data_IF_133358851878
#
_entry.id   IF_133358851878
#
_cell.length_a   1.000
_cell.length_b   1.000
_cell.length_c   1.000
_cell.angle_alpha   90.00
_cell.angle_beta   90.00
_cell.angle_gamma   90.00
#
_symmetry.space_group_name_H-M   'P 1'
#
loop_
_entity.id
_entity.type
_entity.pdbx_description
1 polymer ?
#
# COMPACT_ATOMS: atom_id res chain seq x y z
N UNK A 1 -23.96 -16.95 -20.44
CA UNK A 1 -22.89 -17.87 -20.83
C UNK A 1 -21.10 -17.08 -20.53
N UNK A 2 -21.23 -16.05 -21.29
CA UNK A 2 -19.51 -15.30 -20.80
C UNK A 2 -19.28 -15.07 -19.85
N UNK A 3 -20.01 -14.48 -19.16
CA UNK A 3 -19.88 -14.15 -17.48
C UNK A 3 -19.31 -15.31 -16.41
N UNK A 4 -20.39 -16.45 -16.98
CA UNK A 4 -19.97 -17.39 -15.69
C UNK A 4 -18.76 -18.55 -16.35
N UNK A 5 -18.47 -18.85 -17.48
CA UNK A 5 -16.95 -19.25 -17.82
C UNK A 5 -15.53 -18.30 -17.74
N UNK A 6 -15.97 -16.95 -17.46
CA UNK A 6 -15.17 -15.96 -16.56
C UNK A 6 -14.74 -16.14 -15.39
N UNK A 7 -15.91 -16.35 -14.57
CA UNK A 7 -15.64 -16.59 -13.23
C UNK A 7 -14.92 -18.43 -12.87
N UNK A 8 -15.59 -19.08 -13.28
CA UNK A 8 -14.99 -20.67 -13.26
C UNK A 8 -13.68 -20.66 -13.74
N UNK A 9 -13.15 -19.63 -14.82
CA UNK A 9 -11.36 -19.82 -14.89
C UNK A 9 -10.75 -18.73 -13.96
N UNK A 10 -11.42 -17.68 -13.14
CA UNK A 10 -10.69 -17.07 -12.43
C UNK A 10 -10.79 -17.90 -10.90
N UNK A 11 -11.47 -18.51 -10.73
CA UNK A 11 -11.47 -19.76 -9.20
C UNK A 11 -10.55 -20.54 -10.07
N UNK A 12 -10.44 -21.43 -10.66
CA UNK A 12 -9.37 -21.88 -11.23
C UNK A 12 -8.37 -21.78 -10.99
N UNK A 13 -7.87 -20.46 -11.38
CA UNK A 13 -6.15 -19.48 -11.59
C UNK A 13 -6.28 -19.18 -9.88
N UNK A 14 -7.31 -19.08 -8.99
CA UNK A 14 -7.14 -18.96 -7.90
C UNK A 14 -6.77 -20.07 -7.49
N UNK A 15 -7.14 -21.15 -7.37
CA UNK A 15 -6.83 -22.89 -6.88
C UNK A 15 -5.62 -23.13 -7.05
N UNK A 16 -4.92 -22.90 -8.17
CA UNK A 16 -4.03 -23.36 -8.42
C UNK A 16 -2.88 -23.01 -7.66
N UNK A 17 -2.81 -21.43 -7.99
CA UNK A 17 -2.07 -20.55 -7.42
C UNK A 17 -1.92 -20.58 -5.47
N UNK A 18 -3.02 -20.83 -4.86
CA UNK A 18 -3.09 -21.53 -4.05
C UNK A 18 -2.22 -22.35 -3.14
N UNK A 19 -2.93 -23.37 -4.17
CA UNK A 19 -2.18 -25.16 -3.89
C UNK A 19 -0.42 -24.88 -4.35
N UNK A 20 0.13 -24.31 -5.31
CA UNK A 20 1.37 -23.94 -5.37
C UNK A 20 2.20 -23.38 -4.58
N UNK A 21 1.24 -21.99 -3.76
CA UNK A 21 1.95 -21.38 -2.70
C UNK A 21 2.12 -21.93 -1.44
N UNK A 22 1.15 -23.14 -1.57
CA UNK A 22 1.31 -24.32 -0.26
C UNK A 22 2.26 -25.48 -0.24
N UNK A 23 2.52 -25.84 -1.31
CA UNK A 23 3.31 -26.46 -1.78
C UNK A 23 5.07 -26.03 -0.82
N UNK A 24 5.50 -24.75 -2.13
CA UNK A 24 6.27 -24.14 -1.55
C UNK A 24 7.08 -23.23 -0.01
N UNK A 25 5.54 -23.02 0.34
CA UNK A 25 5.35 -22.81 1.92
C UNK A 25 6.05 -24.10 2.34
N UNK A 26 5.42 -25.54 2.45
CA UNK A 26 5.69 -26.44 3.06
C UNK A 26 6.99 -26.79 2.80
N UNK A 27 7.66 -26.70 1.56
CA UNK A 27 8.99 -27.17 1.27
C UNK A 27 9.96 -26.11 2.34
N UNK A 28 9.29 -24.84 2.62
CA UNK A 28 10.09 -23.64 3.13
C UNK A 28 10.49 -23.96 4.37
N UNK A 29 9.53 -24.38 5.36
CA UNK A 29 8.92 -24.65 6.36
C UNK A 29 9.23 -25.71 7.13
N UNK A 30 9.70 -27.01 6.14
CA UNK A 30 10.42 -28.30 6.67
C UNK A 30 11.62 -27.68 7.17
N UNK A 31 12.35 -27.06 5.87
CA UNK A 31 13.79 -26.73 6.00
C UNK A 31 13.87 -25.70 7.13
N UNK A 32 13.26 -25.40 7.73
CA UNK A 32 13.46 -24.09 8.58
C UNK A 32 13.59 -24.48 10.40
N UNK A 33 14.76 -24.25 10.86
CA UNK A 33 14.55 -24.37 12.76
C UNK A 33 13.46 -24.50 13.32
N UNK A 34 13.21 -25.08 14.00
CA UNK A 34 12.19 -25.57 14.97
C UNK A 34 11.74 -24.30 15.65
N UNK A 35 12.71 -23.31 16.15
CA UNK A 35 12.03 -22.10 16.41
C UNK A 35 11.60 -21.44 15.79
N UNK A 36 10.96 -21.44 15.14
CA UNK A 36 10.71 -20.33 13.62
C UNK A 36 9.48 -19.62 14.08
N UNK A 37 9.37 -18.54 13.11
CA UNK A 37 7.92 -17.69 13.52
C UNK A 37 6.34 -18.30 12.86
N UNK A 38 6.67 -19.35 12.63
CA UNK A 38 5.38 -19.82 11.90
C UNK A 38 4.60 -20.68 12.94
N UNK A 39 3.08 -20.43 12.30
CA UNK A 39 1.84 -20.36 13.30
C UNK A 39 1.21 -22.04 12.04
N UNK A 40 1.54 -23.43 12.27
CA UNK A 40 0.20 -24.55 12.12
C UNK A 40 -0.77 -24.65 12.99
N UNK A 41 -1.93 -24.46 11.99
CA UNK A 41 -3.28 -24.48 12.49
C UNK A 41 -3.53 -25.32 13.69
N UNK A 42 -2.38 -26.23 13.77
CA UNK A 42 -2.40 -27.12 15.16
C UNK A 42 -1.45 -25.97 16.06
N UNK A 43 -0.73 -25.55 16.29
CA UNK A 43 0.53 -24.74 16.85
C UNK A 43 -0.62 -23.30 16.85
N UNK A 44 -1.21 -22.92 16.57
CA UNK A 44 -2.32 -21.85 16.38
C UNK A 44 -3.26 -21.81 17.58
N UNK A 45 -4.13 -23.13 17.44
CA UNK A 45 -4.92 -23.47 18.27
C UNK A 45 -4.62 -23.80 19.49
N UNK A 46 -3.10 -24.74 20.20
CA UNK A 46 -2.65 -24.63 21.27
C UNK A 46 -2.31 -23.46 21.91
N UNK A 47 -1.98 -22.60 21.05
CA UNK A 47 -1.59 -21.04 21.79
C UNK A 47 -2.88 -20.66 21.78
N UNK A 48 -3.87 -20.93 21.18
CA UNK A 48 -5.10 -20.51 21.51
C UNK A 48 -5.54 -20.42 22.94
N UNK A 49 -5.22 -22.01 23.05
CA UNK A 49 -6.48 -22.83 23.87
C UNK A 49 -5.15 -22.40 25.21
N UNK A 50 -3.75 -22.29 25.18
CA UNK A 50 -2.82 -21.81 25.60
C UNK A 50 -3.22 -20.54 26.68
N UNK A 51 -3.59 -19.31 25.83
CA UNK A 51 -3.59 -18.23 25.85
C UNK A 51 -4.96 -17.90 26.76
N UNK A 52 -6.04 -18.31 26.47
CA UNK A 52 -7.40 -18.71 26.85
C UNK A 52 -7.12 -19.24 28.75
N UNK A 53 -6.63 -20.66 28.75
CA UNK A 53 -5.88 -21.32 30.63
C UNK A 53 -5.11 -20.12 31.19
N UNK A 54 -4.44 -19.14 30.82
CA UNK A 54 -3.38 -18.72 31.08
C UNK A 54 -4.08 -17.31 31.85
N UNK A 55 -4.95 -17.15 30.84
CA UNK A 55 -5.86 -15.77 31.35
C UNK A 55 -7.04 -16.11 32.71
N UNK A 56 -7.46 -17.14 32.64
CA UNK A 56 -8.13 -18.14 33.79
C UNK A 56 -7.36 -18.39 35.33
N UNK A 57 -5.87 -18.27 35.16
CA UNK A 57 -5.68 -19.04 36.09
C UNK A 57 -5.05 -17.92 36.98
N UNK A 58 -5.40 -17.99 38.36
CA UNK A 58 -5.21 -16.92 39.28
C UNK A 58 -3.83 -16.99 39.82
N UNK A 59 -3.31 -18.37 40.14
CA UNK A 59 -1.79 -18.70 40.63
C UNK A 59 -1.00 -18.32 38.56
N UNK A 60 -0.17 -17.86 38.19
CA UNK A 60 0.32 -17.80 37.35
C UNK A 60 1.32 -18.04 37.32
N UNK A 61 1.81 -19.08 36.20
CA UNK A 61 3.59 -19.14 36.13
C UNK A 61 4.40 -18.94 34.90
N UNK A 62 5.90 -18.16 35.40
CA UNK A 62 6.63 -17.94 34.11
C UNK A 62 6.30 -18.09 32.63
N UNK A 63 5.87 -19.52 32.54
CA UNK A 63 5.29 -19.55 30.74
C UNK A 63 3.92 -18.79 30.51
N UNK A 64 3.16 -18.77 31.81
CA UNK A 64 1.25 -17.76 31.44
C UNK A 64 1.97 -16.08 30.89
N UNK A 65 3.10 -15.60 32.21
CA UNK A 65 3.38 -14.33 32.01
C UNK A 65 4.07 -14.01 30.50
N UNK A 66 4.71 -15.31 29.59
CA UNK A 66 5.54 -15.16 28.62
C UNK A 66 4.29 -15.19 27.70
N UNK A 67 3.23 -15.86 27.49
CA UNK A 67 2.35 -16.01 26.48
C UNK A 67 1.15 -15.15 26.35
N UNK A 68 1.22 -14.38 27.94
CA UNK A 68 0.01 -13.15 28.16
C UNK A 68 0.74 -11.83 27.62
N UNK A 69 2.49 -12.07 27.65
CA UNK A 69 2.47 -10.56 26.55
C UNK A 69 2.80 -10.70 25.14
N UNK A 70 2.36 -11.84 24.86
CA UNK A 70 2.59 -12.18 23.36
C UNK A 70 1.68 -12.38 22.48
N UNK A 71 0.61 -13.15 23.40
CA UNK A 71 -0.59 -13.63 22.77
C UNK A 71 -1.68 -12.98 23.20
N UNK A 72 -2.79 -12.51 22.77
CA UNK A 72 -4.28 -12.44 23.30
C UNK A 72 -5.35 -12.67 22.65
N UNK A 73 -6.61 -13.00 22.88
CA UNK A 73 -7.75 -13.33 22.39
C UNK A 73 -8.75 -12.76 22.46
N UNK A 74 -8.94 -12.01 21.26
CA UNK A 74 -10.82 -11.39 20.77
C UNK A 74 -11.87 -12.03 20.60
N UNK A 75 -12.61 -11.76 20.84
CA UNK A 75 -14.35 -12.25 20.69
C UNK A 75 -14.94 -13.71 21.07
N UNK A 76 -15.66 -13.92 20.93
CA UNK A 76 -16.31 -15.02 21.06
C UNK A 76 -15.90 -16.36 19.93
N UNK A 77 -15.45 -15.64 19.28
CA UNK A 77 -14.68 -16.73 17.88
C UNK A 77 -13.53 -16.95 17.78
N UNK A 78 -13.07 -16.70 18.93
CA UNK A 78 -11.39 -17.32 19.62
C UNK A 78 -10.19 -16.66 18.44
N UNK A 79 -9.86 -15.59 18.06
CA UNK A 79 -8.69 -15.27 17.55
C UNK A 79 -7.75 -14.99 18.30
N UNK A 80 -6.35 -15.20 17.79
CA UNK A 80 -5.12 -14.76 18.85
C UNK A 80 -4.88 -13.17 17.79
N UNK A 81 -4.25 -12.50 18.59
CA UNK A 81 -4.24 -10.99 18.40
C UNK A 81 -2.82 -10.73 19.35
N UNK A 82 -1.96 -9.63 18.70
CA UNK A 82 -1.10 -9.26 19.70
C UNK A 82 -1.83 -8.44 20.69
N UNK A 83 -1.17 -8.36 21.98
CA UNK A 83 -1.80 -7.80 23.23
C UNK A 83 -1.87 -6.01 22.92
N UNK A 84 -2.59 -5.56 22.98
CA UNK A 84 -2.94 -4.29 22.75
C UNK A 84 -2.87 -3.42 24.09
N UNK A 85 -1.20 -2.65 23.80
CA UNK A 85 -0.92 -1.65 24.97
C UNK A 85 -2.04 -0.64 24.65
N UNK A 86 -1.58 0.01 25.74
CA UNK A 86 -2.10 1.88 26.22
C UNK A 86 -1.51 2.77 24.83
N UNK A 87 -2.51 3.22 24.58
CA UNK A 87 -2.22 4.10 23.74
C UNK A 87 -2.21 4.12 22.23
N UNK A 88 -2.56 2.29 22.17
CA UNK A 88 -2.28 1.93 20.83
C UNK A 88 -3.70 1.50 19.70
N UNK A 89 -4.48 1.96 19.27
CA UNK A 89 -5.72 1.57 18.43
C UNK A 89 -5.39 0.57 17.50
N UNK A 90 -5.34 0.07 17.04
CA UNK A 90 -4.74 -0.98 16.23
C UNK A 90 -4.71 -2.53 16.63
N UNK A 91 -5.59 -3.04 16.24
CA UNK A 91 -4.99 -4.63 16.66
C UNK A 91 -4.29 -5.38 15.63
N UNK A 92 -3.49 -6.16 15.70
CA UNK A 92 -2.74 -6.94 14.97
C UNK A 92 -3.18 -8.24 15.24
N UNK A 93 -3.49 -8.80 14.53
CA UNK A 93 -3.98 -10.62 14.30
C UNK A 93 -2.69 -11.22 13.79
N UNK A 94 -2.82 -12.70 14.36
CA UNK A 94 -1.65 -13.81 14.28
C UNK A 94 -2.48 -14.27 13.14
N UNK A 95 -1.82 -15.11 12.11
CA UNK A 95 -2.98 -15.61 10.61
C UNK A 95 -2.13 -17.02 11.07
N UNK A 96 -2.56 -17.96 10.89
CA UNK A 96 -2.14 -19.33 10.69
C UNK A 96 -2.01 -19.44 9.13
N UNK A 97 -0.95 -20.92 8.76
CA UNK A 97 -0.47 -20.71 8.04
C UNK A 97 -1.13 -21.33 6.58
N UNK A 98 -2.78 -21.85 6.98
CA UNK A 98 -4.27 -21.92 6.27
C UNK A 98 -4.50 -20.69 5.71
N UNK A 99 -4.33 -19.54 6.13
CA UNK A 99 -4.81 -18.39 5.64
C UNK A 99 -4.06 -17.64 4.99
N UNK A 100 -2.69 -17.63 5.59
CA UNK A 100 -1.64 -17.10 4.25
C UNK A 100 -1.68 -16.54 3.06
N UNK A 101 -2.05 -17.63 2.73
CA UNK A 101 -2.44 -17.38 1.13
C UNK A 101 -3.52 -16.53 0.63
N UNK A 102 -4.67 -16.45 1.28
CA UNK A 102 -5.92 -15.63 1.39
C UNK A 102 -5.53 -14.01 1.68
N UNK A 103 -4.80 -13.89 3.33
CA UNK A 103 -4.27 -12.43 3.02
C UNK A 103 -3.37 -11.77 2.40
N UNK A 104 -2.13 -12.67 1.65
CA UNK A 104 -1.14 -12.48 1.09
C UNK A 104 -2.15 -11.68 -0.24
N UNK A 105 -2.83 -12.51 -0.59
CA UNK A 105 -3.51 -12.45 -2.24
C UNK A 105 -4.26 -11.17 -2.49
N UNK A 106 -5.38 -11.34 -0.65
CA UNK A 106 -5.91 -10.03 -0.99
C UNK A 106 -5.09 -8.48 -0.60
N UNK A 107 -3.90 -8.87 0.23
CA UNK A 107 -3.40 -7.33 0.30
C UNK A 107 -2.48 -7.03 -0.91
N UNK A 108 -2.26 -8.15 -1.77
CA UNK A 108 -1.73 -8.11 -3.45
C UNK A 108 -2.71 -7.46 -4.12
N UNK A 109 -3.44 -7.78 -3.85
CA UNK A 109 -4.94 -6.95 -4.91
C UNK A 109 -4.53 -5.62 -4.76
N UNK A 110 -5.07 -5.65 -3.00
CA UNK A 110 -5.19 -3.64 -2.54
C UNK A 110 -4.26 -3.01 -2.87
N UNK A 111 -2.74 -3.17 -3.34
CA UNK A 111 -2.07 -2.29 -3.44
C UNK A 111 -1.13 -2.56 -5.14
N UNK A 112 -2.42 -3.13 -6.06
CA UNK A 112 -2.31 -3.43 -7.17
C UNK A 112 -0.80 -4.04 -7.56
N UNK A 113 -0.65 -5.15 -7.23
CA UNK A 113 0.26 -6.13 -7.80
C UNK A 113 1.84 -5.19 -7.32
N UNK A 114 1.50 -4.95 -6.38
CA UNK A 114 2.28 -3.79 -5.42
C UNK A 114 3.51 -4.73 -4.81
N UNK A 115 5.03 -4.81 -5.11
CA UNK A 115 6.17 -5.36 -4.59
C UNK A 115 6.09 -5.89 -3.35
N UNK A 116 7.08 -6.19 -2.92
CA UNK A 116 7.89 -6.93 -1.23
C UNK A 116 7.30 -5.80 -0.58
N UNK A 117 8.22 -4.03 -0.52
CA UNK A 117 7.46 -3.44 0.41
C UNK A 117 6.58 -2.63 0.49
N UNK A 118 5.22 -2.59 -0.68
CA UNK A 118 4.77 -2.13 -0.56
C UNK A 118 3.34 -2.81 0.53
N UNK A 119 3.29 -4.58 -0.19
CA UNK A 119 2.67 -5.29 0.64
C UNK A 119 3.23 -5.24 2.00
N UNK A 120 4.60 -5.09 2.58
CA UNK A 120 4.49 -5.31 3.79
C UNK A 120 3.87 -4.15 4.79
N UNK A 121 4.23 -2.92 3.78
CA UNK A 121 3.52 -1.75 4.38
C UNK A 121 2.01 -1.88 4.67
N UNK A 122 1.35 -2.44 3.82
CA UNK A 122 0.05 -3.09 3.95
C UNK A 122 -0.80 -4.05 5.21
N UNK A 123 0.43 -4.97 5.35
CA UNK A 123 -0.09 -6.13 6.22
C UNK A 123 0.85 -5.85 7.87
N UNK A 124 1.87 -4.91 7.71
CA UNK A 124 2.26 -4.63 9.26
C UNK A 124 1.22 -4.02 10.04
N UNK A 125 0.53 -3.10 10.00
CA UNK A 125 -0.29 -2.86 10.58
C UNK A 125 -1.11 -3.65 11.43
N UNK A 126 -1.90 -4.79 10.34
CA UNK A 126 -2.67 -5.56 10.50
C UNK A 126 -2.09 -6.84 11.30
N UNK A 127 -1.22 -7.39 10.50
CA UNK A 127 -1.01 -8.85 10.88
C UNK A 127 0.35 -8.48 12.06
N UNK A 128 0.78 -9.57 12.61
CA UNK A 128 2.07 -9.47 13.53
C UNK A 128 2.90 -10.62 13.18
N UNK A 129 2.64 -11.83 12.13
CA UNK A 129 3.43 -13.14 12.12
C UNK A 129 4.24 -13.23 10.59
N UNK A 130 3.24 -12.15 9.70
CA UNK A 130 3.87 -12.02 8.53
C UNK A 130 5.11 -11.63 7.92
N UNK A 131 6.03 -12.57 7.14
CA UNK A 131 7.45 -11.98 7.34
C UNK A 131 7.88 -11.60 5.63
N UNK A 132 8.66 -10.84 5.43
CA UNK A 132 9.31 -10.45 4.37
C UNK A 132 9.09 -11.86 3.14
N UNK A 133 9.79 -13.06 3.33
CA UNK A 133 9.85 -14.30 3.65
C UNK A 133 8.67 -14.50 2.61
N UNK A 134 7.73 -14.68 3.08
CA UNK A 134 6.48 -15.06 3.18
C UNK A 134 5.81 -14.33 1.65
N UNK A 135 5.92 -13.18 1.70
CA UNK A 135 5.60 -12.30 0.84
C UNK A 135 6.37 -11.92 -0.46
N UNK A 136 7.71 -12.59 -0.47
CA UNK A 136 8.82 -13.04 -1.43
C UNK A 136 8.16 -14.69 -2.43
N UNK A 137 7.56 -15.29 -1.64
CA UNK A 137 7.45 -16.20 -2.00
C UNK A 137 6.19 -16.31 -2.48
N UNK A 138 5.18 -15.59 -2.19
CA UNK A 138 3.62 -15.44 -3.06
C UNK A 138 3.83 -14.53 -4.34
N UNK A 139 5.50 -13.44 -4.13
CA UNK A 139 5.23 -12.73 -5.34
C UNK A 139 5.94 -13.43 -6.70
N UNK A 140 6.81 -14.92 -5.74
CA UNK A 140 7.63 -15.63 -7.07
C UNK A 140 5.88 -16.89 -7.68
N UNK A 141 4.81 -16.41 -7.35
CA UNK A 141 3.78 -17.71 -7.70
C UNK A 141 3.01 -16.63 -8.54
N UNK A 142 2.32 -15.73 -8.41
CA UNK A 142 1.80 -14.36 -8.96
C UNK A 142 2.39 -13.96 -10.84
N UNK A 143 1.52 -14.77 -11.43
CA UNK A 143 1.69 -14.58 -12.99
C UNK A 143 2.30 -13.03 -13.53
N UNK A 144 1.46 -12.44 -13.52
CA UNK A 144 1.72 -11.14 -13.73
C UNK A 144 2.64 -10.11 -12.97
N UNK A 145 3.53 -10.95 -11.77
CA UNK A 145 4.19 -10.35 -11.37
C UNK A 145 5.29 -10.33 -11.78
N UNK A 146 5.39 -12.05 -12.20
CA UNK A 146 6.57 -12.45 -12.90
C UNK A 146 7.10 -12.05 -14.21
N UNK A 147 5.89 -11.77 -14.91
CA UNK A 147 6.15 -11.44 -16.44
C UNK A 147 6.79 -9.73 -16.22
N UNK A 148 6.41 -9.37 -15.00
CA UNK A 148 6.33 -7.94 -14.89
C UNK A 148 8.57 -7.85 -14.59
N UNK A 149 8.95 -8.60 -14.18
CA UNK A 149 10.69 -8.49 -13.48
C UNK A 149 11.22 -8.91 -14.66
N UNK A 150 11.60 -7.49 -15.12
CA UNK A 150 12.85 -6.94 -15.79
C UNK A 150 14.02 -6.71 -15.62
N UNK A 151 15.44 -7.19 -15.80
CA UNK A 151 16.58 -7.30 -15.28
C UNK A 151 16.95 -5.72 -14.35
N UNK A 152 17.56 -5.95 -13.40
CA UNK A 152 18.20 -4.84 -12.37
C UNK A 152 18.64 -3.99 -13.32
N UNK A 153 17.96 -2.74 -13.65
CA UNK A 153 18.55 -1.66 -13.88
C UNK A 153 19.02 -0.80 -12.76
N UNK A 154 20.18 -0.07 -13.47
CA UNK A 154 21.39 0.68 -13.14
C UNK A 154 20.23 1.47 -12.02
N UNK A 155 20.33 2.06 -11.02
CA UNK A 155 20.36 3.08 -10.40
C UNK A 155 20.49 4.43 -11.56
N UNK A 156 19.89 5.20 -11.91
CA UNK A 156 20.32 6.78 -11.67
C UNK A 156 20.15 7.46 -10.75
N UNK A 157 20.78 7.82 -9.83
CA UNK A 157 20.82 8.96 -9.00
C UNK A 157 20.23 10.33 -9.18
N UNK A 158 18.50 10.00 -8.28
CA UNK A 158 17.75 11.30 -8.37
C UNK A 158 18.20 11.83 -7.60
N UNK A 159 18.75 13.28 -7.19
CA UNK A 159 18.33 14.26 -6.33
C UNK A 159 16.98 14.37 -5.82
N UNK A 160 16.65 14.28 -4.58
CA UNK A 160 15.14 14.66 -4.28
C UNK A 160 15.00 16.04 -5.03
N UNK A 161 13.77 16.32 -5.46
CA UNK A 161 13.59 18.04 -5.83
C UNK A 161 12.80 18.04 -4.37
N UNK A 162 13.66 19.20 -3.33
CA UNK A 162 12.75 19.78 -2.26
C UNK A 162 11.81 20.49 -2.35
N UNK A 163 10.32 20.33 -2.47
CA UNK A 163 9.49 21.66 -2.09
C UNK A 163 9.06 21.65 -1.14
N UNK A 164 8.80 23.07 -0.15
CA UNK A 164 8.42 23.05 0.89
C UNK A 164 6.66 23.17 0.79
N UNK A 165 6.30 23.94 -0.17
CA UNK A 165 4.73 23.87 -0.38
C UNK A 165 4.06 23.18 -1.21
N UNK A 166 3.08 22.84 -0.62
CA UNK A 166 1.67 22.22 -1.56
C UNK A 166 1.42 23.23 -2.74
N UNK A 167 1.11 22.33 -3.70
CA UNK A 167 1.01 22.67 -5.14
C UNK A 167 1.73 23.93 -5.84
N UNK A 168 3.39 23.84 -4.80
CA UNK A 168 4.07 24.78 -5.88
C UNK A 168 4.47 24.48 -7.33
N UNK A 169 4.69 23.37 -7.51
CA UNK A 169 5.31 22.53 -8.96
C UNK A 169 4.59 21.21 -9.03
N UNK A 170 3.90 21.34 -10.04
CA UNK A 170 3.05 20.16 -10.55
C UNK A 170 3.71 19.69 -12.01
N UNK A 171 4.13 18.53 -12.56
CA UNK A 171 3.85 18.27 -14.03
C UNK A 171 2.91 17.78 -14.43
N UNK A 172 2.63 17.97 -15.70
CA UNK A 172 1.23 17.38 -16.73
C UNK A 172 2.50 15.92 -17.76
N UNK A 173 2.05 15.89 -18.20
CA UNK A 173 2.50 14.15 -19.24
C UNK A 173 1.68 13.93 -19.76
N UNK A 174 1.75 13.06 -20.84
CA UNK A 174 0.90 12.29 -21.86
C UNK A 174 1.51 10.89 -22.11
N UNK A 175 0.42 9.76 -21.60
CA UNK A 175 0.94 8.30 -21.63
C UNK A 175 -0.09 8.24 -23.12
N UNK A 176 1.48 7.22 -23.97
CA UNK A 176 0.33 6.99 -25.19
C UNK A 176 0.02 5.39 -25.24
N UNK A 177 -1.51 5.48 -25.58
CA UNK A 177 -1.72 4.12 -25.53
C UNK A 177 -2.61 3.90 -27.05
N UNK A 178 -2.22 4.39 -28.40
CA UNK A 178 -2.20 4.21 -29.76
C UNK A 178 -2.24 3.05 -30.34
N UNK A 179 -1.33 2.90 -29.58
CA UNK A 179 -0.95 0.73 -29.68
C UNK A 179 -2.38 -0.13 -29.27
N UNK A 180 -3.15 0.68 -27.89
CA UNK A 180 -3.75 -0.49 -27.44
C UNK A 180 -5.05 0.69 -27.39
N UNK A 181 -6.18 1.34 -28.15
CA UNK A 181 -7.04 2.48 -28.03
C UNK A 181 -8.10 1.63 -26.82
N UNK A 182 -8.89 2.54 -26.09
CA UNK A 182 -10.33 2.04 -25.99
C UNK A 182 -11.12 2.96 -26.69
N UNK A 183 -11.57 2.57 -27.61
CA UNK A 183 -12.50 3.60 -28.19
C UNK A 183 -11.99 5.02 -29.17
N UNK A 184 -11.93 5.83 -28.71
CA UNK A 184 -11.81 7.02 -29.32
C UNK A 184 -10.54 7.73 -28.26
N UNK A 185 -10.30 7.09 -27.21
CA UNK A 185 -9.30 7.12 -25.87
C UNK A 185 -8.16 6.35 -26.12
N UNK A 186 -6.99 7.26 -26.61
CA UNK A 186 -5.54 6.68 -27.18
C UNK A 186 -4.36 7.38 -26.34
N UNK A 187 -4.72 8.32 -25.96
CA UNK A 187 -3.60 9.08 -24.26
C UNK A 187 -4.29 8.99 -23.24
N UNK A 188 -3.43 9.04 -22.35
CA UNK A 188 -3.78 9.44 -20.65
C UNK A 188 -2.88 10.45 -20.28
N UNK A 189 -3.75 11.67 -20.02
CA UNK A 189 -2.75 12.74 -19.54
C UNK A 189 -2.37 12.31 -17.95
N UNK A 190 -1.48 12.42 -17.36
CA UNK A 190 -1.05 12.51 -16.15
C UNK A 190 -0.73 13.67 -15.61
N UNK A 191 -1.76 13.89 -14.14
CA UNK A 191 -0.87 15.13 -13.55
C UNK A 191 -0.49 14.52 -12.15
N UNK A 192 1.17 15.19 -12.15
CA UNK A 192 1.72 14.66 -10.65
C UNK A 192 2.32 15.82 -9.86
N UNK A 193 1.69 15.86 -8.58
CA UNK A 193 2.22 16.87 -8.29
C UNK A 193 3.59 16.37 -7.27
N UNK A 194 4.80 17.56 -7.47
CA UNK A 194 6.03 16.66 -7.26
C UNK A 194 6.54 16.67 -5.30
N UNK A 195 5.65 17.24 -4.91
CA UNK A 195 5.81 17.81 -3.05
C UNK A 195 4.83 15.82 -2.52
N UNK A 196 3.79 15.75 -3.18
CA UNK A 196 3.13 15.02 -2.31
C UNK A 196 3.14 13.30 -3.48
N UNK A 197 3.32 13.68 -4.52
CA UNK A 197 3.61 12.85 -5.80
C UNK A 197 2.10 12.07 -6.15
N UNK A 198 1.25 12.70 -5.64
CA UNK A 198 -0.24 12.42 -6.05
C UNK A 198 -0.29 12.54 -7.31
N UNK A 199 -0.92 11.42 -8.20
CA UNK A 199 -1.14 11.72 -9.47
C UNK A 199 -2.72 11.55 -9.80
N UNK A 200 -3.14 12.56 -11.06
CA UNK A 200 -4.58 12.17 -11.27
C UNK A 200 -4.17 11.87 -12.35
N UNK A 201 -5.19 11.18 -13.40
CA UNK A 201 -5.64 10.37 -14.70
C UNK A 201 -7.22 10.73 -14.98
N UNK A 202 -6.41 10.99 -16.24
CA UNK A 202 -7.95 11.32 -17.61
C UNK A 202 -7.67 10.52 -18.32
N UNK A 203 -8.34 9.65 -18.97
CA UNK A 203 -8.32 9.19 -20.56
C UNK A 203 -9.12 10.68 -21.57
N UNK A 204 -8.51 10.70 -22.41
CA UNK A 204 -8.53 11.31 -23.50
C UNK A 204 -8.39 11.41 -24.61
N UNK A 205 -8.84 12.39 -25.19
CA UNK A 205 -9.24 12.42 -26.88
C UNK A 205 -8.41 14.27 -27.00
N UNK A 206 -7.48 14.31 -28.44
CA UNK A 206 -7.06 15.65 -28.44
C UNK A 206 -7.91 17.08 -27.96
N UNK A 207 -9.01 16.71 -27.88
CA UNK A 207 -9.53 18.01 -27.72
C UNK A 207 -10.27 18.63 -26.23
N UNK A 208 -10.07 17.00 -25.56
CA UNK A 208 -9.94 17.38 -23.91
C UNK A 208 -9.15 18.11 -23.14
N UNK A 209 -7.99 17.99 -23.68
CA UNK A 209 -6.76 18.61 -22.66
C UNK A 209 -7.21 19.76 -21.75
N UNK A 210 -7.62 21.12 -22.63
CA UNK A 210 -8.14 22.15 -21.33
C UNK A 210 -9.16 21.52 -20.51
N UNK A 211 -10.28 21.04 -20.93
CA UNK A 211 -11.17 21.04 -19.61
C UNK A 211 -11.14 20.07 -18.74
N UNK A 212 -9.82 18.91 -18.87
CA UNK A 212 -9.12 18.02 -17.90
C UNK A 212 -8.33 19.13 -17.12
N UNK A 213 -7.61 20.16 -17.33
CA UNK A 213 -6.70 20.77 -16.56
C UNK A 213 -7.29 22.03 -15.68
N UNK A 214 -8.58 22.34 -15.94
CA UNK A 214 -9.80 23.39 -15.03
C UNK A 214 -9.97 22.74 -14.17
N UNK A 215 -10.74 21.23 -14.44
CA UNK A 215 -11.43 20.36 -13.36
C UNK A 215 -10.05 19.73 -12.22
N UNK A 216 -9.10 19.45 -12.95
CA UNK A 216 -7.70 19.92 -11.56
C UNK A 216 -7.43 20.59 -10.82
N UNK A 217 -7.81 21.95 -11.65
CA UNK A 217 -6.83 23.27 -10.86
C UNK A 217 -7.98 23.62 -9.87
N UNK A 218 -10.00 23.32 -10.38
CA UNK A 218 -11.07 24.23 -9.32
C UNK A 218 -10.90 22.56 -8.03
N UNK A 219 -10.15 21.43 -8.49
CA UNK A 219 -10.41 20.60 -7.41
C UNK A 219 -9.23 20.34 -6.33
N UNK A 220 -8.17 20.45 -6.72
CA UNK A 220 -6.73 20.56 -5.54
C UNK A 220 -6.40 22.06 -5.70
N UNK A 221 -6.69 23.03 -6.63
CA UNK A 221 -5.65 24.40 -6.49
C UNK A 221 -4.51 24.61 -7.75
N UNK A 222 -4.83 25.50 -8.56
CA UNK A 222 -3.90 25.68 -9.21
C UNK A 222 -2.37 26.08 -8.79
N UNK A 223 -1.74 25.35 -9.56
CA UNK A 223 -0.17 25.46 -9.37
C UNK A 223 0.51 26.67 -9.44
N UNK A 224 1.41 27.11 -8.53
CA UNK A 224 2.42 28.08 -9.35
C UNK A 224 2.95 27.89 -9.99
N UNK A 225 3.98 26.42 -10.68
CA UNK A 225 4.39 26.27 -11.79
C UNK A 225 3.86 24.62 -12.21
N UNK A 226 3.35 24.55 -12.94
CA UNK A 226 3.39 23.78 -14.45
C UNK A 226 4.08 23.11 -15.40
N UNK A 227 5.10 22.31 -15.14
CA UNK A 227 5.56 21.91 -16.03
C UNK A 227 4.64 20.77 -17.45
N UNK A 228 5.54 21.38 -18.42
CA UNK A 228 4.34 20.14 -19.31
C UNK A 228 5.29 19.86 -20.53
N UNK A 229 5.34 18.98 -20.95
CA UNK A 229 6.36 18.86 -22.32
C UNK A 229 5.28 18.83 -23.63
N UNK A 230 4.55 18.98 -23.71
CA UNK A 230 3.39 18.86 -24.73
C UNK A 230 3.91 20.14 -25.82
N UNK A 231 4.06 19.52 -27.39
CA UNK A 231 4.53 20.08 -28.46
C UNK A 231 3.66 21.73 -28.60
N UNK A 232 4.16 22.55 -29.12
CA UNK A 232 3.97 24.22 -28.80
C UNK A 232 2.55 24.37 -29.78
N UNK A 233 2.04 23.81 -29.82
CA UNK A 233 0.91 24.32 -30.90
C UNK A 233 -0.89 24.05 -30.49
N UNK A 234 -0.83 22.91 -29.84
CA UNK A 234 -1.90 22.77 -28.60
C UNK A 234 -1.99 23.35 -27.73
N UNK A 235 -1.16 23.33 -27.26
CA UNK A 235 -0.71 24.49 -25.67
C UNK A 235 -1.07 25.98 -25.75
N UNK A 236 -1.03 26.44 -26.75
CA UNK A 236 -1.10 28.29 -26.38
C UNK A 236 -2.52 28.73 -26.06
N UNK A 237 -3.31 28.11 -27.19
CA UNK A 237 -4.75 28.50 -26.73
C UNK A 237 -5.48 28.39 -25.26
N UNK A 238 -4.99 26.71 -24.96
CA UNK A 238 -5.22 26.77 -23.62
C UNK A 238 -4.61 26.91 -22.59
N UNK A 239 -3.17 27.43 -22.74
CA UNK A 239 -2.19 28.35 -21.81
C UNK A 239 -3.19 29.20 -21.71
N UNK A 240 -3.51 30.37 -22.71
CA UNK A 240 -3.68 31.48 -22.49
C UNK A 240 -5.00 31.61 -21.90
N UNK A 241 -5.94 31.05 -21.81
CA UNK A 241 -7.11 30.65 -21.22
C UNK A 241 -7.26 30.70 -19.95
N UNK A 242 -6.03 29.27 -19.73
CA UNK A 242 -5.49 28.99 -18.12
C UNK A 242 -5.02 30.46 -17.51
N UNK A 243 -4.25 31.18 -18.45
CA UNK A 243 -3.66 32.32 -17.61
C UNK A 243 -4.53 33.36 -17.41
N UNK A 244 -5.77 33.41 -18.33
CA UNK A 244 -6.70 34.62 -18.01
C UNK A 244 -7.17 34.09 -16.58
N UNK A 245 -7.75 32.87 -16.35
CA UNK A 245 -8.04 32.50 -14.66
C UNK A 245 -7.27 32.52 -13.91
N UNK A 246 -6.37 32.29 -13.87
CA UNK A 246 -4.60 32.30 -13.18
C UNK A 246 -3.67 32.85 -13.34
N UNK A 247 -3.48 33.93 -13.44
CA UNK A 247 -2.16 35.54 -14.07
C UNK A 247 -1.04 34.54 -13.01
N UNK A 248 -1.36 34.65 -11.85
CA UNK A 248 0.06 34.03 -11.04
C UNK A 248 0.57 32.61 -11.78
N UNK A 249 -0.12 31.64 -12.41
CA UNK A 249 0.12 30.20 -12.66
C UNK A 249 1.79 30.69 -14.00
N UNK A 250 2.55 30.34 -13.53
CA UNK A 250 3.69 29.94 -14.71
C UNK A 250 3.43 28.39 -15.13
N UNK A 251 4.04 28.42 -16.61
CA UNK A 251 4.09 27.30 -17.49
C UNK A 251 5.43 26.92 -17.33
N UNK A 252 5.89 26.44 -17.54
CA UNK A 252 7.52 25.91 -18.25
C UNK A 252 7.56 24.43 -18.82
N UNK A 253 7.86 24.62 -19.87
CA UNK A 253 8.28 23.74 -20.73
C UNK A 253 9.80 22.87 -20.61
N UNK A 254 9.31 21.49 -20.52
CA UNK A 254 10.51 20.56 -20.01
C UNK A 254 11.37 20.98 -21.73
N UNK A 255 12.82 21.13 -21.28
CA UNK A 255 13.80 20.53 -22.49
C UNK A 255 13.94 19.42 -22.27
N UNK A 256 13.92 18.57 -23.65
CA UNK A 256 14.29 17.82 -24.47
C UNK A 256 15.48 17.05 -23.67
N UNK A 257 15.36 15.86 -22.75
CA UNK A 257 16.05 15.31 -22.14
C UNK A 257 17.39 15.90 -20.75
N UNK A 258 16.22 16.37 -20.25
CA UNK A 258 16.54 16.42 -18.71
C UNK A 258 16.20 15.28 -17.57
N UNK A 259 16.63 14.46 -17.85
CA UNK A 259 16.39 13.37 -16.65
C UNK A 259 16.11 13.60 -15.13
N UNK A 260 16.45 14.65 -14.77
CA UNK A 260 16.05 14.55 -13.35
C UNK A 260 14.70 15.27 -12.87
N UNK A 261 14.02 16.30 -13.64
CA UNK A 261 12.67 16.85 -13.29
C UNK A 261 12.00 16.06 -14.00
N UNK A 262 12.13 15.10 -15.08
CA UNK A 262 11.21 14.14 -16.17
C UNK A 262 10.94 13.33 -14.92
N UNK A 263 12.44 12.49 -14.70
CA UNK A 263 12.32 10.85 -14.03
C UNK A 263 11.23 10.33 -13.22
N UNK A 264 11.04 11.70 -12.41
CA UNK A 264 9.71 11.63 -11.24
C UNK A 264 8.31 11.36 -12.29
N UNK A 265 7.88 11.90 -13.27
CA UNK A 265 6.68 11.70 -13.78
C UNK A 265 6.75 10.36 -14.78
N UNK A 266 8.37 10.02 -15.42
CA UNK A 266 8.06 9.02 -16.04
C UNK A 266 8.08 7.75 -15.34
N UNK A 267 8.90 7.52 -14.39
CA UNK A 267 8.70 6.34 -13.54
C UNK A 267 7.38 6.11 -12.65
N UNK A 268 6.57 6.96 -12.69
CA UNK A 268 4.91 7.21 -12.69
C UNK A 268 4.14 6.70 -13.54
N UNK A 269 4.46 7.10 -14.78
CA UNK A 269 3.47 7.01 -16.31
C UNK A 269 3.73 5.37 -16.45
N UNK A 270 5.08 4.88 -16.21
CA UNK A 270 5.14 3.42 -16.51
C UNK A 270 5.11 2.63 -15.00
N UNK A 271 4.86 2.96 -14.12
CA UNK A 271 4.15 2.37 -12.93
C UNK A 271 2.69 2.37 -13.24
N UNK A 272 2.01 3.40 -13.93
CA UNK A 272 0.53 3.26 -14.19
C UNK A 272 0.08 2.68 -15.25
N UNK A 273 0.98 2.52 -16.50
CA UNK A 273 1.25 1.76 -17.65
C UNK A 273 0.94 0.07 -17.15
N UNK A 274 2.29 0.34 -16.03
CA UNK A 274 2.35 -1.40 -15.42
C UNK A 274 1.16 -2.12 -15.02
N UNK A 275 0.25 -0.88 -14.07
CA UNK A 275 -0.90 -1.00 -13.32
C UNK A 275 -2.19 -1.16 -13.96
N UNK A 276 -2.36 -0.57 -15.13
CA UNK A 276 -3.61 -0.67 -16.09
C UNK A 276 -3.34 -2.12 -17.08
N UNK A 277 -1.98 -2.08 -17.26
CA UNK A 277 -1.81 -4.01 -17.88
C UNK A 277 -2.19 -4.58 -16.82
N UNK A 278 -1.88 -4.86 -15.93
CA UNK A 278 -2.38 -5.75 -14.95
C UNK A 278 -3.95 -5.88 -14.60
N UNK A 279 -4.20 -4.60 -14.38
CA UNK A 279 -5.64 -4.37 -14.29
C UNK A 279 -6.87 -5.11 -15.35
N UNK A 280 -6.07 -4.70 -16.47
CA UNK A 280 -6.67 -5.48 -17.98
C UNK A 280 -6.87 -6.77 -17.85
N UNK A 281 -6.07 -7.57 -17.74
CA UNK A 281 -5.57 -8.91 -17.63
C UNK A 281 -6.41 -9.67 -16.56
N UNK A 282 -6.48 -8.72 -15.20
CA UNK A 282 -7.20 -9.16 -14.13
C UNK A 282 -8.89 -9.41 -14.40
N UNK A 283 -9.15 -8.32 -15.03
CA UNK A 283 -10.43 -7.69 -15.32
C UNK A 283 -11.03 -8.46 -16.59
N UNK A 284 -10.17 -9.55 -17.56
CA UNK A 284 -10.51 -9.63 -18.47
C UNK A 284 -10.80 -9.04 -19.55
N UNK A 285 -10.48 -7.29 -19.62
CA UNK A 285 -11.42 -6.44 -20.71
C UNK A 285 -10.07 -5.83 -21.18
N UNK A 286 -10.37 -5.58 -22.26
CA UNK A 286 -9.40 -4.26 -22.88
C UNK A 286 -10.01 -2.90 -22.84
N UNK A 287 -11.55 -2.44 -22.17
CA UNK A 287 -11.46 -1.02 -21.64
C UNK A 287 -10.78 -0.86 -20.54
N UNK A 288 -9.69 -0.24 -20.88
CA UNK A 288 -8.65 0.66 -19.67
C UNK A 288 -9.16 1.69 -19.21
N UNK A 289 -9.82 2.41 -19.96
CA UNK A 289 -9.92 3.69 -19.77
C UNK A 289 -11.72 3.95 -17.99
N UNK A 290 -11.94 2.38 -18.48
CA UNK A 290 -12.91 2.44 -17.26
C UNK A 290 -11.96 1.69 -16.37
N UNK A 291 -10.87 1.41 -15.98
CA UNK A 291 -9.69 0.74 -14.77
C UNK A 291 -9.15 2.37 -14.81
N UNK A 292 -9.34 3.24 -14.96
CA UNK A 292 -7.82 4.15 -14.70
C UNK A 292 -8.30 5.06 -13.39
N UNK A 293 -9.45 5.01 -12.78
CA UNK A 293 -10.05 5.81 -11.33
C UNK A 293 -9.39 4.94 -10.66
N UNK A 294 -10.03 3.39 -10.36
CA UNK A 294 -9.62 2.65 -9.71
C UNK A 294 -7.44 2.13 -9.64
N UNK A 295 -6.83 2.61 -10.66
CA UNK A 295 -5.40 2.45 -11.04
C UNK A 295 -4.76 4.12 -9.91
N UNK A 296 -5.62 4.79 -10.36
CA UNK A 296 -5.49 6.41 -9.56
C UNK A 296 -5.71 6.40 -8.41
N UNK A 297 -6.47 5.62 -7.63
CA UNK A 297 -6.43 5.52 -6.25
C UNK A 297 -5.96 4.49 -5.55
N UNK A 298 -5.51 3.25 -6.03
CA UNK A 298 -4.38 2.69 -5.72
C UNK A 298 -3.11 2.73 -5.80
N UNK A 299 -2.75 3.09 -7.04
CA UNK A 299 -1.01 4.22 -7.01
C UNK A 299 -1.42 5.06 -5.88
N UNK A 300 -2.23 6.22 -5.66
CA UNK A 300 -2.00 7.22 -4.52
C UNK A 300 -2.04 6.56 -2.97
N UNK A 301 -3.21 5.56 -2.63
CA UNK A 301 -2.93 4.44 -1.72
C UNK A 301 -1.89 3.83 -1.24
N UNK A 302 -0.86 3.52 -2.50
CA UNK A 302 0.51 2.38 -2.39
C UNK A 302 1.27 3.45 -1.78
N UNK A 303 2.29 2.65 -0.82
CA UNK A 303 3.38 3.22 0.21
C UNK A 303 4.36 3.79 -0.71
N UNK A 304 4.90 4.67 -0.97
CA UNK A 304 5.94 5.78 -1.61
C UNK A 304 6.86 5.82 -0.85
N UNK A 305 8.11 5.15 -1.05
CA UNK A 305 9.64 4.83 -0.71
C UNK A 305 10.03 6.71 -0.45
N UNK A 306 9.90 7.65 -1.64
CA UNK A 306 10.53 8.55 -1.21
C UNK A 306 9.96 9.57 -0.31
N UNK A 307 8.73 9.31 0.14
CA UNK A 307 8.16 10.50 0.65
C UNK A 307 7.75 9.99 1.95
N UNK A 308 7.82 8.12 2.15
CA UNK A 308 7.94 7.51 3.38
C UNK A 308 6.34 7.54 3.91
N UNK A 309 5.49 7.93 3.45
CA UNK A 309 3.98 7.70 3.35
C UNK A 309 3.29 7.57 1.94
N UNK A 310 1.71 7.41 1.92
CA UNK A 310 1.30 7.53 0.90
C UNK A 310 1.13 9.01 -0.01
N UNK A 311 0.98 9.06 -1.27
CA UNK A 311 0.79 10.20 -2.06
C UNK A 311 -0.79 10.77 -1.51
N UNK A 312 -1.84 10.08 -1.05
CA UNK A 312 -3.20 10.41 -0.25
C UNK A 312 -2.98 11.39 0.90
N UNK A 313 -1.74 10.42 1.76
CA UNK A 313 -2.16 11.07 3.35
C UNK A 313 -0.99 12.30 3.33
N UNK A 314 -0.08 12.36 2.06
CA UNK A 314 0.67 13.15 1.54
C UNK A 314 -0.22 14.34 1.40
N UNK A 315 -1.24 14.01 0.66
CA UNK A 315 -2.14 15.58 -0.19
C UNK A 315 -3.16 15.99 1.26
N UNK A 316 -3.61 14.70 1.74
CA UNK A 316 -5.08 14.90 2.59
C UNK A 316 -4.17 15.01 4.30
N UNK A 317 -3.28 14.86 4.26
CA UNK A 317 -3.15 14.90 5.87
C UNK A 317 -3.67 13.30 6.13
N UNK A 318 -4.37 12.65 6.06
CA UNK A 318 -5.36 11.08 6.63
C UNK A 318 -5.19 9.99 5.53
N UNK A 319 -5.31 9.10 6.19
CA UNK A 319 -5.68 7.55 5.21
C UNK A 319 -6.74 7.70 4.41
N UNK A 320 -6.26 7.44 2.96
CA UNK A 320 -7.43 6.90 2.63
C UNK A 320 -8.14 5.68 2.70
N UNK A 321 -9.50 5.88 3.41
CA UNK A 321 -10.56 5.00 3.67
C UNK A 321 -11.21 4.16 2.69
N UNK A 322 -11.20 2.93 2.53
CA UNK A 322 -12.07 1.91 1.66
C UNK A 322 -12.82 1.11 2.14
N UNK A 323 -14.42 1.87 2.26
CA UNK A 323 -15.16 1.06 3.29
C UNK A 323 -14.51 0.68 4.90
N UNK A 324 -15.47 -0.24 5.34
CA UNK A 324 -15.15 -0.68 6.66
C UNK A 324 -13.76 -1.92 6.06
N UNK A 325 -13.45 -1.94 5.01
CA UNK A 325 -12.24 -3.41 4.88
C UNK A 325 -11.12 -2.45 5.35
N UNK A 326 -11.12 -0.83 5.58
CA UNK A 326 -10.00 -0.49 6.36
C UNK A 326 -9.75 0.12 7.68
N UNK A 327 -11.09 -0.22 8.18
CA UNK A 327 -11.22 -0.43 9.67
C UNK A 327 -10.17 -1.51 9.83
N UNK A 328 -9.92 -1.48 11.84
CA UNK A 328 -8.91 -2.87 11.95
C UNK A 328 -9.95 -4.20 12.52
N UNK A 329 -11.30 -4.31 11.74
CA UNK A 329 -12.66 -5.17 12.09
C UNK A 329 -11.88 -6.33 11.21
N UNK A 330 -12.55 -7.69 11.67
CA UNK A 330 -12.22 -8.41 10.21
C UNK A 330 -13.40 -8.95 9.26
N UNK A 331 -12.95 -9.37 8.11
CA UNK A 331 -13.89 -9.53 7.10
C UNK A 331 -15.26 -9.85 7.55
N UNK A 332 -15.27 -10.76 8.65
CA UNK A 332 -16.30 -11.90 8.99
C UNK A 332 -17.23 -11.52 9.81
N UNK A 333 -16.60 -10.17 10.22
CA UNK A 333 -17.37 -9.08 10.77
C UNK A 333 -18.16 -8.10 10.20
N UNK A 334 -17.68 -8.11 9.33
CA UNK A 334 -18.27 -6.66 7.82
C UNK A 334 -19.20 -7.29 7.29
N UNK A 335 -19.30 -8.90 6.76
CA UNK A 335 -20.41 -9.74 6.10
C UNK A 335 -21.43 -9.87 6.39
N UNK A 336 -21.79 -9.19 8.04
CA UNK A 336 -23.01 -9.45 8.38
C UNK A 336 -23.54 -8.44 8.67
N UNK A 337 -23.56 -7.28 8.50
CA UNK A 337 -23.82 -5.73 8.25
C UNK A 337 -24.49 -5.21 7.80
N UNK A 338 -26.05 -5.40 7.90
CA UNK A 338 -27.25 -5.01 6.73
C UNK A 338 -27.48 -3.58 7.20
N UNK A 339 -27.71 -3.32 8.27
CA UNK A 339 -28.46 -2.05 8.68
C UNK A 339 -27.41 -1.25 9.38
N UNK A 340 -28.06 0.15 9.57
CA UNK A 340 -27.21 1.14 10.59
C UNK A 340 -27.20 0.66 12.22
N UNK A 341 -28.14 0.24 12.64
CA UNK A 341 -28.02 -0.15 14.28
C UNK A 341 -27.18 -1.49 14.04
N UNK A 342 -27.23 -2.48 13.38
CA UNK A 342 -25.64 -3.31 13.56
C UNK A 342 -24.38 -2.55 13.13
N UNK A 343 -23.92 -1.90 12.48
CA UNK A 343 -22.91 -1.11 12.70
C UNK A 343 -23.02 -0.24 13.69
N UNK A 344 -23.84 0.41 14.76
CA UNK A 344 -23.46 0.87 15.52
C UNK A 344 -23.46 -0.24 17.00
N UNK A 345 -23.72 -1.04 16.76
CA UNK A 345 -23.39 -2.35 18.07
C UNK A 345 -22.19 -2.44 17.92
N UNK A 346 -22.00 -2.89 16.44
CA UNK A 346 -20.18 -3.37 16.12
C UNK A 346 -18.84 -1.93 17.12
N UNK A 347 -19.23 -1.00 16.28
CA UNK A 347 -18.66 0.05 16.75
C UNK A 347 -18.87 0.41 18.42
N UNK A 348 -19.70 0.22 18.98
CA UNK A 348 -19.61 0.20 20.75
C UNK A 348 -18.65 -1.45 21.09
N UNK A 349 -19.07 -2.27 20.37
CA UNK A 349 -18.76 -3.52 21.03
C UNK A 349 -17.02 -3.25 20.92
N UNK A 350 -16.17 -2.44 20.32
CA UNK A 350 -15.09 -1.46 19.68
C UNK A 350 -14.50 -0.89 20.69
N UNK A 351 -15.40 -0.18 20.77
CA UNK A 351 -15.01 0.76 21.72
C UNK A 351 -15.29 0.56 23.19
N UNK A 352 -15.47 -0.83 23.65
CA UNK A 352 -15.93 -1.46 25.03
C UNK A 352 -15.05 -2.77 25.35
N UNK A 353 -13.36 -2.15 25.01
CA UNK A 353 -12.46 -2.74 25.73
C UNK A 353 -12.22 -2.42 27.26
N UNK A 354 -12.81 -2.93 27.69
CA UNK A 354 -12.50 -2.29 29.38
C UNK A 354 -10.97 -1.37 29.29
N UNK A 355 -11.05 -0.47 29.79
CA UNK A 355 -9.74 0.34 30.58
C UNK A 355 -9.55 0.36 31.85
N UNK A 356 -9.23 -1.19 31.81
CA UNK A 356 -8.83 -2.00 33.42
C UNK A 356 -7.66 -1.24 33.69
N UNK A 357 -7.62 0.14 34.87
CA UNK A 357 -6.81 0.57 34.99
C UNK A 357 -5.95 -0.30 36.07
N UNK A 358 -4.61 -0.39 35.07
CA UNK A 358 -3.65 -1.02 36.01
C UNK A 358 -2.63 0.17 36.21
N UNK A 359 -2.71 0.63 37.38
CA UNK A 359 -1.38 1.21 37.86
C UNK A 359 -0.64 0.33 38.93
N UNK A 360 0.22 0.72 37.86
CA UNK A 360 1.50 -0.13 38.76
C UNK A 360 3.18 0.69 38.05
N UNK A 361 4.00 1.73 38.57
CA UNK A 361 4.92 1.76 37.37
C UNK A 361 6.26 0.96 37.97
N UNK A 362 6.38 0.34 36.57
CA UNK A 362 7.77 -0.74 36.42
C UNK A 362 8.77 -0.14 35.48
N UNK A 363 9.66 0.03 36.03
CA UNK A 363 10.88 1.21 35.81
C UNK A 363 11.28 0.24 34.43
N UNK A 364 11.21 1.23 33.26
CA UNK A 364 11.97 0.53 31.70
C UNK A 364 13.43 0.42 32.32
N UNK A 365 14.09 -0.52 32.37
CA UNK A 365 15.59 -1.14 31.60
C UNK A 365 15.69 -0.99 30.59
N UNK A 366 15.98 0.11 29.88
CA UNK A 366 16.47 -0.08 29.04
C UNK A 366 17.37 -0.43 28.87
N UNK A 367 17.95 -1.82 28.39
CA UNK A 367 19.42 -2.51 28.12
C UNK A 367 19.50 -3.14 26.94
N UNK A 368 19.76 -2.86 26.02
CA UNK A 368 19.49 -3.09 24.18
C UNK A 368 20.02 -1.66 23.57
N UNK A 369 21.21 -0.45 24.37
CA UNK A 369 21.83 0.55 23.40
C UNK A 369 22.73 0.90 23.94
N UNK A 370 23.69 0.29 24.96
CA UNK A 370 25.02 0.60 25.26
C UNK A 370 25.84 -0.54 24.69
N UNK A 371 26.23 -0.63 23.05
CA UNK A 371 26.94 -1.60 23.01
C UNK A 371 27.39 -1.65 21.73
N UNK A 372 27.62 0.07 21.37
CA UNK A 372 28.27 0.54 20.20
C UNK A 372 29.15 2.27 20.15
N UNK A 373 29.39 2.20 21.25
CA UNK A 373 30.04 3.85 21.34
C UNK A 373 31.73 3.44 22.23
N UNK A 374 32.17 2.39 22.43
CA UNK A 374 33.17 2.75 23.03
C UNK A 374 34.15 1.67 21.33
N UNK A 375 34.43 2.44 20.29
CA UNK A 375 35.59 2.14 19.59
C UNK A 375 35.99 3.76 18.84
N UNK A 376 36.65 4.17 18.87
CA UNK A 376 37.09 5.41 18.35
C UNK A 376 38.28 5.69 19.25
N UNK A 377 39.19 4.89 18.42
CA UNK A 377 40.89 5.21 18.92
C UNK A 377 41.55 5.52 18.08
N UNK A 378 41.31 7.12 17.86
CA UNK A 378 42.97 7.84 17.69
C UNK A 378 43.16 7.79 16.30
N UNK A 379 42.91 9.21 15.60
CA UNK A 379 43.07 10.06 14.48
C UNK A 379 43.52 11.43 14.85
N UNK A 380 45.43 11.41 15.42
CA UNK A 380 45.60 13.04 15.94
C UNK A 380 45.51 13.76 14.47
N UNK A 381 44.90 14.83 14.65
CA UNK A 381 45.40 15.56 13.54
C UNK A 381 46.65 17.07 14.06
N UNK A 382 47.09 16.88 13.32
CA UNK A 382 48.35 18.22 13.50
C UNK A 382 48.19 19.51 14.03
N UNK A 383 48.13 19.91 14.35
CA UNK A 383 48.18 21.86 14.88
C UNK A 383 49.23 22.32 14.58
N UNK A 384 49.12 23.64 14.26
CA UNK A 384 48.49 24.51 13.34
C UNK A 384 49.63 24.96 11.70
#
# INVERSE_FOLDING_TARGET
MAEQGAVTEQESRYVDMQRRFYEELSNARTSAAKNSVFLSETTYRNLLSDALKAKKTAKKEPRDYWLLNRYDVIGNKSKLIYPVREGVNAIRFYVPDSELFDVLHEAHLAVGHGGRDRMLKELSPKYKNITRYDIELYLQICEPCQKKQKGAKKGVAVLPMVFSNFNLRCQVDLIDFQSHPDGEYKLIMTYQGHLTKFVALKSKTAEEVAHNRVDMFTLLGAPSILQSDDGREFANKVVTSLKQHWPSLKIVHGKPRHSQSQGSVERANQDIENMLCTWTQDKKTDRWSDGLRFVQLTKNRAFHTGIKRTPYEALFGCKAKVGLATSSLPQDVLQDIQTEEELEEIIESVQTIPREERDSPLQETDSIAQEKKNETVGWKKPKP
#
